data_IF_078385428421
#
_entry.id   IF_078385428421
#
_cell.length_a   1.000
_cell.length_b   1.000
_cell.length_c   1.000
_cell.angle_alpha   90.00
_cell.angle_beta   90.00
_cell.angle_gamma   90.00
#
_symmetry.space_group_name_H-M   'P 1'
#
loop_
_entity.id
_entity.type
_entity.pdbx_description
1 polymer ?
#
# COMPACT_ATOMS: atom_id res chain seq x y z
N UNK A 1 10.77 -39.02 20.93
CA UNK A 1 10.60 -38.39 19.19
C UNK A 1 9.48 -37.15 19.58
N UNK A 2 9.40 -36.55 20.50
CA UNK A 2 8.67 -35.06 20.94
C UNK A 2 8.67 -34.29 20.78
N UNK A 3 9.27 -33.58 19.23
CA UNK A 3 8.94 -32.58 18.67
C UNK A 3 10.07 -32.19 17.49
N UNK A 4 11.14 -33.12 17.28
CA UNK A 4 11.63 -33.19 16.57
C UNK A 4 11.36 -33.60 15.27
N UNK A 5 10.36 -34.29 15.08
CA UNK A 5 9.08 -34.97 13.90
C UNK A 5 8.69 -34.24 13.68
N UNK A 6 8.13 -33.26 14.17
CA UNK A 6 6.80 -32.71 13.82
C UNK A 6 7.50 -30.95 13.30
N UNK A 7 9.23 -30.74 14.09
CA UNK A 7 9.73 -29.58 13.36
C UNK A 7 10.44 -30.06 11.81
N UNK A 8 10.78 -31.09 11.53
CA UNK A 8 11.25 -31.63 10.12
C UNK A 8 10.54 -31.48 9.26
N UNK A 9 8.98 -32.33 10.04
CA UNK A 9 7.49 -32.61 8.99
C UNK A 9 7.32 -30.82 8.40
N UNK A 10 7.49 -30.12 9.73
CA UNK A 10 7.18 -28.74 9.04
C UNK A 10 7.79 -28.07 8.13
N UNK A 11 8.54 -28.55 8.14
CA UNK A 11 10.15 -27.73 7.30
C UNK A 11 9.98 -28.84 5.95
N UNK A 12 9.93 -29.52 6.12
CA UNK A 12 9.67 -30.71 4.49
C UNK A 12 7.90 -29.75 3.86
N UNK A 13 7.35 -29.44 4.87
CA UNK A 13 6.01 -29.42 4.34
C UNK A 13 5.81 -27.64 3.90
N UNK A 14 7.20 -26.65 4.27
CA UNK A 14 7.45 -25.27 4.17
C UNK A 14 7.99 -25.35 2.81
N UNK A 15 9.39 -26.33 2.70
CA UNK A 15 10.17 -26.81 1.12
C UNK A 15 9.02 -26.99 0.22
N UNK A 16 8.21 -27.99 0.11
CA UNK A 16 7.68 -28.49 -0.83
C UNK A 16 6.29 -26.77 -1.09
N UNK A 17 5.57 -26.62 -0.19
CA UNK A 17 5.08 -25.48 -0.79
C UNK A 17 5.92 -24.29 -1.47
N UNK A 18 7.00 -24.15 -0.74
CA UNK A 18 8.21 -23.32 -1.49
C UNK A 18 8.44 -23.82 -3.16
N UNK A 19 8.33 -24.56 -3.34
CA UNK A 19 8.42 -25.40 -4.22
C UNK A 19 7.67 -25.42 -5.18
N UNK A 20 5.88 -26.03 -4.31
CA UNK A 20 4.84 -25.34 -5.64
C UNK A 20 4.66 -24.30 -6.36
N UNK A 21 5.14 -23.03 -5.42
CA UNK A 21 4.90 -21.55 -5.29
C UNK A 21 5.94 -21.42 -6.43
N UNK A 22 7.18 -21.23 -6.48
CA UNK A 22 7.97 -21.72 -7.63
C UNK A 22 7.56 -22.29 -9.03
N UNK A 23 7.46 -23.36 -9.33
CA UNK A 23 6.31 -24.01 -10.15
C UNK A 23 4.95 -23.61 -10.44
N UNK A 24 4.44 -23.02 -9.52
CA UNK A 24 3.01 -22.09 -10.24
C UNK A 24 3.50 -20.92 -10.73
N UNK A 25 4.43 -20.56 -10.21
CA UNK A 25 5.22 -18.91 -10.99
C UNK A 25 6.14 -19.19 -12.42
N UNK A 26 6.45 -20.69 -12.83
CA UNK A 26 7.20 -21.43 -14.08
C UNK A 26 6.58 -20.75 -15.27
N UNK A 27 5.21 -20.02 -15.32
CA UNK A 27 4.78 -19.62 -16.80
C UNK A 27 4.10 -18.37 -16.65
N UNK A 28 3.93 -17.64 -15.11
CA UNK A 28 3.55 -16.39 -15.47
C UNK A 28 4.44 -15.66 -14.45
N UNK A 29 6.11 -16.26 -14.55
CA UNK A 29 7.57 -15.69 -13.96
C UNK A 29 8.41 -14.83 -15.16
N UNK A 30 7.55 -15.09 -16.19
CA UNK A 30 8.60 -14.25 -17.36
C UNK A 30 8.15 -12.94 -17.68
N UNK A 31 7.22 -12.44 -16.55
CA UNK A 31 7.30 -10.69 -16.42
C UNK A 31 8.89 -10.42 -15.82
N UNK A 32 9.79 -10.70 -16.56
CA UNK A 32 11.26 -10.19 -15.96
C UNK A 32 11.00 -9.75 -14.18
N UNK A 33 11.45 -9.89 -13.21
CA UNK A 33 11.82 -9.36 -12.18
C UNK A 33 11.82 -7.55 -11.85
N UNK A 34 12.55 -7.15 -12.82
CA UNK A 34 12.49 -5.59 -13.55
C UNK A 34 11.48 -5.29 -13.77
N UNK A 35 10.71 -5.82 -14.20
CA UNK A 35 9.36 -5.22 -15.15
C UNK A 35 7.83 -5.44 -13.86
N UNK A 36 8.21 -6.28 -12.83
CA UNK A 36 7.37 -6.15 -11.61
C UNK A 36 8.04 -4.97 -10.34
N UNK A 37 9.19 -4.65 -10.73
CA UNK A 37 9.60 -3.64 -9.85
C UNK A 37 9.18 -2.30 -10.17
N UNK A 38 8.96 -1.96 -11.69
CA UNK A 38 8.63 -1.28 -12.68
C UNK A 38 7.46 -0.74 -12.37
N UNK A 39 6.47 -2.15 -12.45
CA UNK A 39 4.89 -1.74 -12.10
C UNK A 39 4.47 -0.98 -10.97
N UNK A 40 5.20 -1.77 -9.89
CA UNK A 40 5.01 -1.33 -8.53
C UNK A 40 5.63 0.00 -8.52
N UNK A 41 6.43 0.59 -9.03
CA UNK A 41 6.71 1.27 -8.85
C UNK A 41 6.17 2.82 -9.65
N UNK A 42 5.26 2.21 -10.73
CA UNK A 42 4.51 2.82 -11.27
C UNK A 42 2.94 3.03 -10.10
N UNK A 43 2.66 2.32 -10.27
CA UNK A 43 1.39 2.27 -8.83
C UNK A 43 1.65 2.95 -7.72
N UNK A 44 2.36 2.71 -7.08
CA UNK A 44 2.84 3.86 -5.86
C UNK A 44 3.04 5.35 -6.33
N UNK A 45 4.06 5.38 -7.28
CA UNK A 45 3.82 7.36 -7.65
C UNK A 45 2.27 7.52 -7.84
N UNK A 46 1.46 6.84 -8.89
CA UNK A 46 0.15 7.46 -8.95
C UNK A 46 -0.61 7.36 -7.76
N UNK A 47 -0.61 6.05 -7.00
CA UNK A 47 -1.02 6.34 -5.75
C UNK A 47 -0.75 7.45 -4.90
N UNK A 48 0.68 8.34 -4.87
CA UNK A 48 0.94 9.84 -4.40
C UNK A 48 0.54 10.29 -4.74
N UNK A 49 0.23 10.39 -6.70
CA UNK A 49 -0.45 11.81 -6.94
C UNK A 49 -2.02 11.76 -6.59
N UNK A 50 -2.70 10.49 -6.78
CA UNK A 50 -4.29 10.83 -6.25
C UNK A 50 -3.85 11.22 -5.05
N UNK A 51 -3.14 10.75 -3.74
CA UNK A 51 -2.96 11.34 -2.57
C UNK A 51 -2.54 12.47 -2.57
N UNK A 52 -1.97 12.96 -3.10
CA UNK A 52 -1.92 14.49 -3.41
C UNK A 52 -2.84 15.27 -3.58
N UNK A 53 -3.52 15.07 -4.78
CA UNK A 53 -4.81 15.47 -5.34
C UNK A 53 -5.88 15.54 -4.58
N UNK A 54 -6.41 14.37 -3.79
CA UNK A 54 -7.02 14.48 -2.74
C UNK A 54 -7.29 15.33 -1.49
N UNK A 55 -5.83 15.11 -0.98
CA UNK A 55 -5.08 16.19 0.47
C UNK A 55 -5.42 17.72 -0.20
N UNK A 56 -5.24 17.49 -1.66
CA UNK A 56 -5.27 19.08 -2.19
C UNK A 56 -6.50 19.81 -1.76
N UNK A 57 -7.67 18.73 -2.53
CA UNK A 57 -9.02 19.24 -1.85
C UNK A 57 -9.51 18.95 -1.23
N UNK A 58 -9.48 18.57 -0.41
CA UNK A 58 -9.94 18.37 1.46
C UNK A 58 -9.06 19.59 2.17
N UNK A 59 -7.65 19.99 1.58
CA UNK A 59 -7.05 21.70 1.86
C UNK A 59 -7.87 22.63 1.39
N UNK A 60 -8.42 22.86 0.32
CA UNK A 60 -9.41 23.66 -0.47
C UNK A 60 -11.14 23.64 0.33
N UNK A 61 -11.12 22.61 0.42
CA UNK A 61 -12.58 22.72 1.27
C UNK A 61 -12.36 23.17 2.64
N UNK A 62 -11.01 22.64 3.30
CA UNK A 62 -11.10 23.18 4.50
C UNK A 62 -10.85 24.61 4.49
N UNK A 63 -10.11 25.01 3.28
CA UNK A 63 -9.94 26.68 3.60
C UNK A 63 -11.11 27.18 3.30
N UNK A 64 -12.01 26.85 2.13
CA UNK A 64 -13.36 27.49 2.22
C UNK A 64 -14.10 27.39 3.18
N UNK A 65 -14.33 26.09 4.25
CA UNK A 65 -14.81 25.97 5.88
C UNK A 65 -14.40 26.48 6.46
N UNK A 66 -13.18 27.24 6.71
CA UNK A 66 -12.90 28.18 7.47
C UNK A 66 -13.11 29.31 7.40
N UNK A 67 -12.91 29.68 5.97
CA UNK A 67 -13.21 31.13 5.21
C UNK A 67 -14.69 31.47 5.60
N UNK A 68 -15.72 30.55 5.26
CA UNK A 68 -16.97 30.77 6.00
C UNK A 68 -17.05 30.96 6.94
N UNK A 69 -16.80 30.12 8.05
CA UNK A 69 -16.70 30.05 9.36
C UNK A 69 -16.50 31.74 10.03
N UNK A 70 -15.37 31.94 10.09
CA UNK A 70 -14.77 33.14 9.67
C UNK A 70 -15.68 34.59 9.66
N UNK A 71 -16.34 34.49 8.28
CA UNK A 71 -17.40 35.22 7.66
C UNK A 71 -18.91 35.09 8.43
N UNK A 72 -18.95 34.41 9.21
CA UNK A 72 -20.30 34.07 10.03
C UNK A 72 -19.94 34.12 11.37
N UNK A 73 -18.85 34.13 12.00
CA UNK A 73 -18.36 34.49 13.41
C UNK A 73 -17.76 35.50 13.09
N UNK A 74 -17.71 36.54 12.84
CA UNK A 74 -16.33 38.22 12.95
C UNK A 74 -16.50 37.87 14.14
N UNK A 75 -16.48 37.71 14.93
CA UNK A 75 -16.00 37.72 16.88
C UNK A 75 -15.15 37.08 16.71
N UNK A 76 -14.92 35.70 16.15
CA UNK A 76 -13.08 35.16 16.80
C UNK A 76 -12.19 35.64 15.93
N UNK A 77 -11.86 36.83 15.45
CA UNK A 77 -10.72 37.63 14.58
C UNK A 77 -10.37 39.08 15.56
N UNK A 78 -10.99 39.55 16.82
CA UNK A 78 -10.82 40.28 16.87
C UNK A 78 -10.39 40.18 18.93
N UNK A 79 -8.97 40.20 19.15
CA UNK A 79 -8.01 40.30 19.79
C UNK A 79 -8.26 41.98 20.46
#
# INVERSE_FOLDING_TARGET
>A
MTRGNQRELAREKNKKKMEQLKKSQGKSGDVSTEKRMETDAEKMREKQRKAAEKKAADEAAAAQQQCKIVKKDPLTMKE
#
